data_IF_548173897613
#
_entry.id   IF_548173897613
#
_cell.length_a   1.000
_cell.length_b   1.000
_cell.length_c   1.000
_cell.angle_alpha   90.00
_cell.angle_beta   90.00
_cell.angle_gamma   90.00
#
_symmetry.space_group_name_H-M   'P 1'
#
loop_
_entity.id
_entity.type
_entity.pdbx_description
1 polymer ?
#
# COMPACT_ATOMS: atom_id res chain seq x y z
N UNK A 1 9.60 14.94 16.36
CA UNK A 1 9.38 15.66 15.31
C UNK A 1 10.75 15.34 14.53
N UNK A 2 11.78 15.29 14.61
CA UNK A 2 13.12 15.44 13.63
C UNK A 2 13.84 14.21 13.59
N UNK A 3 13.10 13.25 14.18
CA UNK A 3 13.78 11.66 13.81
C UNK A 3 13.01 11.06 13.01
N UNK A 4 12.21 11.57 12.09
CA UNK A 4 11.65 10.57 11.41
C UNK A 4 11.96 11.30 9.98
N UNK A 5 12.61 12.86 9.80
CA UNK A 5 13.26 13.04 8.39
C UNK A 5 13.85 12.14 7.86
N UNK A 6 15.52 11.92 8.69
CA UNK A 6 16.06 11.15 7.62
C UNK A 6 15.14 9.60 7.42
N UNK A 7 14.33 9.35 7.86
CA UNK A 7 13.64 8.03 7.18
C UNK A 7 12.48 8.01 6.05
N UNK A 8 11.80 9.53 5.89
CA UNK A 8 11.19 9.99 5.27
C UNK A 8 11.82 10.24 3.83
N UNK A 9 12.74 10.93 4.30
CA UNK A 9 13.69 11.23 2.76
C UNK A 9 14.43 9.84 2.34
N UNK A 10 14.82 8.71 3.13
CA UNK A 10 15.26 7.53 2.65
C UNK A 10 13.81 6.34 1.89
N UNK A 11 12.71 6.83 2.15
CA UNK A 11 11.16 6.31 1.77
C UNK A 11 11.65 7.12 0.55
N UNK A 12 11.56 8.14 0.19
CA UNK A 12 10.89 9.14 -0.72
C UNK A 12 12.13 8.57 -1.86
N UNK A 13 13.85 8.69 -1.52
CA UNK A 13 14.42 8.01 -2.58
C UNK A 13 14.53 6.67 -3.16
N UNK A 14 14.07 6.14 -2.26
CA UNK A 14 14.09 4.18 -2.92
C UNK A 14 12.44 4.27 -3.54
N UNK A 15 11.70 5.34 -3.31
CA UNK A 15 9.90 5.35 -4.21
C UNK A 15 10.69 6.04 -5.66
N UNK A 16 11.71 7.16 -5.41
CA UNK A 16 12.24 7.32 -6.90
C UNK A 16 12.70 6.04 -7.67
N UNK A 17 13.75 5.46 -7.27
CA UNK A 17 14.69 4.29 -7.54
C UNK A 17 13.84 3.47 -8.52
N UNK A 18 12.44 3.38 -7.52
CA UNK A 18 11.40 2.15 -8.29
C UNK A 18 10.54 2.45 -9.22
N UNK A 19 10.31 3.63 -9.37
CA UNK A 19 9.56 4.73 -10.31
C UNK A 19 10.60 3.99 -11.25
N UNK A 20 11.72 4.53 -11.37
CA UNK A 20 12.83 4.65 -12.40
C UNK A 20 12.89 3.60 -12.97
N UNK A 21 13.31 2.37 -11.93
CA UNK A 21 13.35 0.55 -12.32
C UNK A 21 11.79 0.32 -13.00
N UNK A 22 10.87 0.85 -12.83
CA UNK A 22 9.66 0.47 -13.50
C UNK A 22 9.20 0.87 -14.81
N UNK A 23 9.95 2.19 -15.40
CA UNK A 23 9.46 3.05 -16.31
C UNK A 23 10.16 3.16 -17.21
N UNK A 24 12.16 2.94 -16.64
CA UNK A 24 13.11 2.79 -17.67
C UNK A 24 13.97 1.66 -17.83
N UNK A 25 14.01 0.63 -17.04
CA UNK A 25 14.47 -0.72 -16.75
C UNK A 25 13.69 -1.76 -17.06
N UNK A 26 12.41 -2.03 -16.72
CA UNK A 26 12.30 -3.13 -16.76
C UNK A 26 11.66 -3.56 -18.16
N UNK A 27 12.00 -4.62 -19.00
CA UNK A 27 11.36 -4.44 -20.44
C UNK A 27 9.59 -4.77 -20.44
N UNK A 28 9.18 -4.70 -21.63
CA UNK A 28 7.73 -4.87 -21.58
C UNK A 28 7.77 -6.43 -21.76
N UNK A 29 6.66 -6.84 -20.92
CA UNK A 29 6.09 -7.89 -20.65
C UNK A 29 5.46 -8.66 -21.93
N UNK A 30 5.63 -9.83 -22.99
CA UNK A 30 5.27 -10.64 -23.57
C UNK A 30 3.99 -10.72 -24.02
N UNK A 31 3.00 -11.08 -23.00
CA UNK A 31 1.78 -11.24 -23.28
C UNK A 31 0.99 -10.41 -22.61
N UNK A 32 0.97 -9.86 -21.97
CA UNK A 32 0.46 -8.39 -21.37
C UNK A 32 0.31 -7.20 -21.88
N UNK A 33 1.86 -7.05 -22.47
CA UNK A 33 2.31 -5.89 -23.06
C UNK A 33 3.12 -4.82 -21.67
N UNK A 34 2.72 -3.27 -22.13
CA UNK A 34 2.64 -2.31 -21.19
C UNK A 34 1.72 -2.69 -19.91
N UNK A 35 0.43 -2.71 -19.98
CA UNK A 35 -0.23 -3.09 -18.69
C UNK A 35 -0.14 -3.76 -17.78
N UNK A 36 1.05 -4.52 -17.94
CA UNK A 36 1.64 -5.32 -16.73
C UNK A 36 2.25 -4.53 -16.09
N UNK A 37 2.72 -3.30 -16.63
CA UNK A 37 3.35 -2.23 -15.59
C UNK A 37 2.37 -1.72 -14.60
N UNK A 38 1.22 -2.21 -14.46
CA UNK A 38 -0.15 -1.64 -13.45
C UNK A 38 0.44 -2.47 -11.98
N UNK A 39 0.93 -3.83 -12.32
CA UNK A 39 1.30 -4.90 -11.54
C UNK A 39 1.74 -3.95 -10.38
N UNK A 40 3.26 -3.72 -10.78
CA UNK A 40 4.19 -3.04 -9.86
C UNK A 40 3.46 -1.93 -8.89
N UNK A 41 1.91 -1.51 -8.89
CA UNK A 41 1.27 -0.52 -7.94
C UNK A 41 0.22 -1.57 -7.72
N UNK A 42 -0.77 -2.58 -8.25
CA UNK A 42 -1.53 -3.07 -8.13
C UNK A 42 -1.12 -3.78 -6.81
N UNK A 43 -0.13 -5.04 -6.75
CA UNK A 43 -0.19 -6.10 -6.19
C UNK A 43 -0.10 -5.29 -4.68
N UNK A 44 1.17 -4.67 -4.33
CA UNK A 44 1.22 -3.84 -3.13
C UNK A 44 0.50 -3.35 -2.65
N UNK A 45 -0.23 -2.65 -3.37
CA UNK A 45 -1.51 -1.73 -3.02
C UNK A 45 -2.38 -2.88 -1.96
N UNK A 46 -2.55 -3.89 -2.61
CA UNK A 46 -3.81 -4.93 -2.64
C UNK A 46 -2.95 -5.82 -1.29
N UNK A 47 -1.47 -6.04 -0.86
CA UNK A 47 -0.90 -6.66 0.41
C UNK A 47 -1.55 -5.64 1.51
N UNK A 48 -1.07 -4.21 1.19
CA UNK A 48 -1.10 -3.03 2.26
C UNK A 48 -2.65 -2.88 2.47
N UNK A 49 -3.37 -3.18 1.77
CA UNK A 49 -4.82 -3.03 2.12
C UNK A 49 -5.55 -4.45 2.95
N UNK A 50 -5.03 -5.49 2.61
CA UNK A 50 -4.91 -6.86 3.39
C UNK A 50 -4.56 -6.20 5.12
N UNK A 51 -3.01 -6.16 4.67
CA UNK A 51 -2.71 -6.15 5.91
C UNK A 51 -3.09 -4.57 6.79
N UNK A 52 -3.42 -3.56 6.24
CA UNK A 52 -4.42 -2.56 7.02
C UNK A 52 -5.60 -2.83 7.05
N UNK A 53 -6.48 -3.70 7.53
CA UNK A 53 -7.94 -4.44 7.76
C UNK A 53 -7.64 -5.45 8.95
N UNK A 54 -6.00 -6.09 8.59
CA UNK A 54 -5.69 -7.19 9.79
C UNK A 54 -5.49 -6.14 10.99
N UNK A 55 -4.96 -5.24 10.40
CA UNK A 55 -4.68 -4.37 11.95
C UNK A 55 -5.66 -3.91 12.14
N UNK A 56 -6.55 -3.31 11.39
CA UNK A 56 -8.11 -2.47 12.37
C UNK A 56 -8.39 -4.21 12.87
N UNK A 57 -8.68 -5.23 12.67
CA UNK A 57 -9.36 -6.43 13.35
C UNK A 57 -8.97 -5.99 14.56
N UNK A 58 -7.43 -6.23 14.95
CA UNK A 58 -6.77 -6.94 15.85
C UNK A 58 -6.63 -5.35 16.95
N UNK A 59 -6.30 -4.75 16.02
CA UNK A 59 -6.69 -3.11 16.97
C UNK A 59 -8.18 -3.28 17.49
N UNK A 60 -9.21 -3.35 17.04
CA UNK A 60 -10.38 -3.21 17.61
C UNK A 60 -10.80 -4.49 18.39
N UNK A 61 -10.48 -5.40 18.52
CA UNK A 61 -10.45 -6.54 19.67
C UNK A 61 -9.44 -6.17 20.73
N UNK A 62 -8.75 -5.72 20.71
CA UNK A 62 -7.29 -5.41 21.47
C UNK A 62 -8.30 -4.21 22.32
N UNK A 63 -8.47 -2.74 21.71
CA UNK A 63 -9.56 -1.94 22.24
C UNK A 63 -10.66 -2.01 23.23
N UNK A 64 -11.47 -3.30 22.52
CA UNK A 64 -12.68 -3.66 23.47
C UNK A 64 -12.41 -4.39 24.54
N UNK A 65 -10.95 -5.26 24.49
CA UNK A 65 -10.71 -5.89 25.24
C UNK A 65 -10.00 -5.32 26.23
N UNK A 66 -9.04 -4.03 26.56
CA UNK A 66 -8.42 -3.64 27.38
C UNK A 66 -9.05 -1.92 27.64
N UNK A 67 -9.58 -1.43 27.16
CA UNK A 67 -9.74 0.07 26.69
C UNK A 67 -9.05 0.78 26.32
N UNK A 68 -7.76 0.74 26.39
CA UNK A 68 -6.83 1.66 25.64
C UNK A 68 -6.89 2.18 24.26
N UNK A 69 -6.86 3.60 24.85
CA UNK A 69 -6.78 4.37 23.63
C UNK A 69 -5.59 4.17 22.02
N UNK A 70 -4.52 3.68 22.63
CA UNK A 70 -3.87 3.44 21.70
C UNK A 70 -4.14 2.38 20.61
N UNK A 71 -5.02 1.54 21.15
CA UNK A 71 -5.73 0.35 20.03
C UNK A 71 -6.85 1.30 19.26
N UNK A 72 -7.48 1.79 19.57
CA UNK A 72 -8.55 2.74 18.74
C UNK A 72 -7.69 3.53 17.54
N UNK A 73 -7.04 4.17 18.33
CA UNK A 73 -5.82 5.19 17.22
C UNK A 73 -4.98 4.52 16.30
N UNK A 74 -4.55 2.89 16.50
CA UNK A 74 -4.03 2.14 15.42
C UNK A 74 -4.76 1.46 14.50
N UNK A 75 -6.37 1.29 15.10
CA UNK A 75 -7.86 0.48 14.61
C UNK A 75 -7.58 1.92 13.44
N UNK A 76 -7.86 3.12 13.85
CA UNK A 76 -8.43 4.38 13.38
C UNK A 76 -7.34 4.28 11.95
N UNK A 77 -6.23 4.95 12.11
CA UNK A 77 -5.06 5.24 11.26
C UNK A 77 -4.82 3.78 10.44
N UNK A 78 -4.85 2.46 10.77
CA UNK A 78 -5.18 1.87 9.60
C UNK A 78 -6.21 1.52 8.65
N UNK A 79 -7.51 1.55 9.19
CA UNK A 79 -8.68 1.88 8.34
C UNK A 79 -8.70 3.01 7.19
N UNK A 80 -7.92 3.93 7.49
CA UNK A 80 -7.64 5.01 6.75
C UNK A 80 -6.91 4.94 5.29
N UNK A 81 -5.45 4.03 5.87
CA UNK A 81 -4.60 3.33 4.78
C UNK A 81 -5.09 2.52 4.29
N UNK A 82 -5.96 1.47 5.23
CA UNK A 82 -7.07 0.28 4.52
C UNK A 82 -7.55 0.77 3.29
N UNK A 83 -8.60 1.76 3.46
CA UNK A 83 -9.36 2.79 2.43
C UNK A 83 -8.70 3.18 1.20
N UNK A 84 -7.65 3.80 1.21
CA UNK A 84 -6.88 4.79 0.67
C UNK A 84 -6.20 3.40 -0.41
N UNK A 85 -5.78 2.12 0.03
CA UNK A 85 -5.08 1.40 -0.81
C UNK A 85 -5.69 0.52 -1.31
N UNK A 86 -7.21 0.38 -0.94
CA UNK A 86 -8.64 -0.50 -0.95
C UNK A 86 -9.09 0.26 -2.87
N UNK A 87 -9.07 1.31 -2.12
CA UNK A 87 -9.55 2.39 -4.01
C UNK A 87 -9.01 2.21 -4.83
N UNK A 88 -6.94 1.98 -4.35
CA UNK A 88 -6.41 1.91 -6.12
C UNK A 88 -6.67 0.65 -6.33
N UNK A 89 -6.48 -0.72 -5.22
CA UNK A 89 -6.76 -1.79 -6.29
C UNK A 89 -7.93 -1.92 -6.98
N UNK A 90 -9.06 -1.10 -5.98
CA UNK A 90 -10.28 -1.09 -6.99
C UNK A 90 -10.42 -0.82 -8.31
N UNK A 91 -10.12 0.72 -8.17
CA UNK A 91 -9.53 1.49 -9.72
C UNK A 91 -8.33 0.71 -10.83
N UNK A 92 -7.46 -0.15 -10.06
CA UNK A 92 -6.23 -0.73 -10.80
C UNK A 92 -6.47 -1.87 -11.40
N UNK A 93 -7.35 -2.39 -10.75
CA UNK A 93 -7.25 -4.32 -10.79
C UNK A 93 -8.10 -4.55 -11.97
N UNK A 94 -9.48 -3.91 -12.92
CA UNK A 94 -9.64 -3.94 -13.88
C UNK A 94 -9.05 -3.59 -15.00
N UNK A 95 -8.31 -2.25 -14.67
CA UNK A 95 -7.12 -1.94 -15.94
C UNK A 95 -6.19 -2.96 -15.86
N UNK A 96 -5.65 -3.50 -15.04
CA UNK A 96 -4.84 -4.55 -15.29
C UNK A 96 -5.15 -5.77 -15.66
N UNK A 97 -6.55 -6.39 -15.43
CA UNK A 97 -6.93 -7.82 -15.91
C UNK A 97 -7.82 -7.03 -17.52
N UNK A 98 -7.02 -6.56 -18.24
CA UNK A 98 -7.16 -6.71 -19.79
C UNK A 98 -6.47 -5.69 -20.37
N UNK A 99 -5.01 -6.56 -20.93
CA UNK A 99 -4.18 -6.52 -21.52
C UNK A 99 -4.99 -5.45 -22.87
#
# INVERSE_FOLDING_TARGET
MMRSVPFSCLVFAVMLVALGAIFLWVPTEKEMGIVQRIFYFHVPAAFSSFLAFFLVFVGSIQYLRTREDKWDRLALCSAELGVIFALIVLITGPLWAKP
#
